data_IF_479739122204
#
_entry.id   IF_479739122204
#
_cell.length_a   1.000
_cell.length_b   1.000
_cell.length_c   1.000
_cell.angle_alpha   90.00
_cell.angle_beta   90.00
_cell.angle_gamma   90.00
#
_symmetry.space_group_name_H-M   'P 1'
#
loop_
_entity.id
_entity.type
_entity.pdbx_description
1 polymer ?
#
# COMPACT_ATOMS: atom_id res chain seq x y z
N UNK A 1 10.13 -3.92 -1.42
CA UNK A 1 10.30 -4.83 -0.45
C UNK A 1 9.38 -4.91 0.81
N UNK A 2 9.42 -3.61 1.55
CA UNK A 2 8.31 -3.35 2.68
C UNK A 2 6.99 -3.56 2.51
N UNK A 3 6.89 -2.98 1.42
CA UNK A 3 5.08 -2.47 1.14
C UNK A 3 4.83 -3.77 0.99
N UNK A 4 5.25 -5.24 0.12
CA UNK A 4 4.63 -6.13 -0.02
C UNK A 4 4.27 -7.31 1.13
N UNK A 5 5.02 -6.68 2.16
CA UNK A 5 5.01 -7.76 3.63
C UNK A 5 3.90 -7.37 3.88
N UNK A 6 3.24 -5.77 3.96
CA UNK A 6 2.27 -5.47 4.75
C UNK A 6 1.25 -6.16 4.10
N UNK A 7 1.04 -6.33 2.14
CA UNK A 7 -0.05 -6.40 1.43
C UNK A 7 0.12 -8.47 2.29
N UNK A 8 0.97 -8.90 2.48
CA UNK A 8 0.59 -9.96 3.14
C UNK A 8 0.81 -10.49 4.27
N UNK A 9 0.95 -9.41 5.75
CA UNK A 9 0.64 -9.95 6.65
C UNK A 9 -0.95 -8.83 6.88
N UNK A 10 -1.44 -8.52 6.24
CA UNK A 10 -3.26 -8.37 5.71
C UNK A 10 -3.85 -9.36 5.33
N UNK A 11 -3.68 -10.15 4.62
CA UNK A 11 -4.02 -11.15 3.57
C UNK A 11 -4.24 -12.62 4.65
N UNK A 12 -2.92 -12.83 5.79
CA UNK A 12 -2.79 -13.70 6.69
C UNK A 12 -3.81 -13.72 8.08
N UNK A 13 -3.84 -11.95 8.38
CA UNK A 13 -4.93 -12.17 9.53
C UNK A 13 -6.65 -11.77 8.76
N UNK A 14 -6.67 -12.92 7.70
CA UNK A 14 -7.99 -12.89 7.59
C UNK A 14 -8.53 -13.98 8.32
N UNK A 15 -9.96 -13.77 8.98
CA UNK A 15 -10.11 -15.16 10.16
C UNK A 15 -10.92 -16.17 9.01
N UNK A 16 -10.73 -17.24 9.79
CA UNK A 16 -11.04 -18.73 9.02
C UNK A 16 -12.38 -18.89 8.44
N UNK A 17 -12.82 -18.34 7.66
CA UNK A 17 -14.20 -18.56 6.76
C UNK A 17 -14.51 -19.81 6.95
N UNK A 18 -15.21 -20.16 8.05
CA UNK A 18 -16.31 -21.00 8.42
C UNK A 18 -17.37 -21.27 6.90
N UNK A 19 -17.30 -22.14 6.04
CA UNK A 19 -18.19 -22.33 5.09
C UNK A 19 -19.10 -21.67 4.62
N UNK A 20 -19.37 -20.46 4.22
CA UNK A 20 -20.86 -19.91 3.34
C UNK A 20 -20.12 -21.21 1.90
N UNK A 21 -21.73 -21.55 1.50
CA UNK A 21 -21.66 -21.93 0.25
C UNK A 21 -21.77 -20.71 -1.04
N UNK A 22 -20.47 -20.87 -1.05
CA UNK A 22 -20.01 -19.73 -2.56
C UNK A 22 -20.76 -20.32 -3.76
N UNK A 23 -22.16 -19.48 -4.22
CA UNK A 23 -22.74 -19.86 -5.61
C UNK A 23 -21.77 -19.21 -6.33
N UNK A 24 -21.03 -19.35 -7.40
CA UNK A 24 -20.04 -18.72 -8.35
C UNK A 24 -20.68 -17.43 -9.38
N UNK A 25 -20.12 -16.49 -9.30
CA UNK A 25 -20.52 -15.21 -10.36
C UNK A 25 -19.97 -14.20 -9.76
N UNK A 26 -19.58 -13.12 -10.87
CA UNK A 26 -19.16 -11.84 -10.65
C UNK A 26 -20.41 -11.00 -10.15
N UNK A 27 -21.77 -11.65 -10.28
CA UNK A 27 -23.07 -10.66 -9.34
C UNK A 27 -23.72 -12.37 -8.72
N UNK A 28 -24.25 -11.79 -7.35
CA UNK A 28 -24.68 -13.04 -6.79
C UNK A 28 -24.99 -12.24 -5.05
N UNK A 29 -26.76 -13.45 -5.07
CA UNK A 29 -26.88 -12.87 -3.51
C UNK A 29 -26.45 -14.14 -2.43
N UNK A 30 -26.46 -14.20 -1.43
CA UNK A 30 -25.80 -15.08 -0.30
C UNK A 30 -26.61 -14.85 1.06
N UNK A 31 -27.05 -16.13 1.72
CA UNK A 31 -27.91 -15.59 2.93
C UNK A 31 -27.02 -16.19 3.92
N UNK A 32 -26.77 -15.81 5.20
CA UNK A 32 -26.48 -16.36 5.98
C UNK A 32 -27.26 -16.47 7.66
N UNK A 33 -27.43 -16.99 8.05
CA UNK A 33 -28.05 -17.56 9.49
C UNK A 33 -27.15 -18.02 9.77
N UNK A 34 -26.91 -16.99 11.25
CA UNK A 34 -25.90 -17.16 12.41
C UNK A 34 -26.90 -17.76 13.34
N UNK A 35 -26.52 -18.76 14.24
CA UNK A 35 -27.38 -19.32 15.29
C UNK A 35 -26.89 -18.45 16.51
N UNK A 36 -28.31 -18.28 17.40
CA UNK A 36 -28.28 -17.33 18.62
C UNK A 36 -28.06 -17.91 20.26
N UNK A 37 -29.14 -18.44 20.16
CA UNK A 37 -29.42 -19.67 21.34
C UNK A 37 -30.72 -20.86 20.57
N UNK A 38 -30.23 -21.78 21.44
CA UNK A 38 -31.94 -22.64 21.48
C UNK A 38 -33.18 -22.32 22.07
N UNK A 39 -34.06 -22.52 21.18
CA UNK A 39 -35.84 -22.51 21.81
C UNK A 39 -35.82 -23.49 22.20
N UNK A 40 -37.17 -23.82 23.24
CA UNK A 40 -37.66 -24.51 23.64
C UNK A 40 -39.16 -25.27 23.36
N UNK A 41 -39.12 -24.73 22.21
CA UNK A 41 -40.14 -24.86 21.00
C UNK A 41 -40.21 -25.49 19.70
N UNK A 42 -41.13 -26.43 19.73
CA UNK A 42 -40.97 -26.94 18.15
C UNK A 42 -41.93 -25.97 16.85
N UNK A 43 -41.13 -26.57 15.75
CA UNK A 43 -41.72 -26.02 14.25
C UNK A 43 -42.92 -26.45 14.33
N UNK A 44 -43.81 -26.46 13.35
CA UNK A 44 -44.88 -26.56 12.86
C UNK A 44 -45.23 -27.86 12.06
N UNK A 45 -44.08 -28.72 12.33
CA UNK A 45 -43.88 -30.19 11.75
C UNK A 45 -42.97 -31.03 12.59
N UNK A 46 -42.94 -30.38 14.14
CA UNK A 46 -41.84 -30.84 15.39
C UNK A 46 -40.86 -30.74 15.18
N UNK A 47 -40.27 -29.81 14.29
CA UNK A 47 -39.03 -29.49 14.29
C UNK A 47 -38.03 -28.95 15.03
N UNK A 48 -36.82 -29.05 15.49
CA UNK A 48 -36.45 -28.37 16.77
C UNK A 48 -35.72 -27.03 15.82
N UNK A 49 -35.65 -26.36 16.39
CA UNK A 49 -35.72 -24.61 16.34
C UNK A 49 -34.83 -24.02 17.01
N UNK A 50 -34.06 -22.98 16.78
CA UNK A 50 -33.07 -22.43 17.47
C UNK A 50 -33.24 -20.96 16.80
N UNK A 51 -32.99 -20.13 17.49
CA UNK A 51 -33.12 -18.39 17.72
C UNK A 51 -31.75 -18.04 16.97
N UNK A 52 -31.90 -17.31 15.67
CA UNK A 52 -30.53 -16.79 15.08
C UNK A 52 -30.90 -15.72 14.44
N UNK A 53 -30.01 -15.13 13.45
CA UNK A 53 -30.27 -13.75 13.11
C UNK A 53 -29.67 -13.93 11.29
N UNK A 54 -30.23 -13.29 10.66
CA UNK A 54 -30.07 -13.56 9.56
C UNK A 54 -29.20 -12.28 8.52
N UNK A 55 -28.18 -12.34 7.57
CA UNK A 55 -27.85 -11.19 6.47
C UNK A 55 -27.80 -11.61 5.35
N UNK A 56 -28.28 -10.56 4.61
CA UNK A 56 -28.04 -11.19 3.29
C UNK A 56 -26.84 -10.33 2.36
N UNK A 57 -25.77 -11.00 1.45
CA UNK A 57 -25.21 -10.65 1.27
C UNK A 57 -24.94 -10.46 -0.44
N UNK A 58 -25.16 -8.62 -0.72
CA UNK A 58 -25.68 -9.13 -2.35
C UNK A 58 -23.70 -8.69 -3.03
N UNK A 59 -23.33 -9.07 -3.83
CA UNK A 59 -22.52 -9.00 -4.45
C UNK A 59 -22.39 -8.46 -6.05
N UNK A 60 -21.84 -7.42 -6.11
CA UNK A 60 -21.89 -6.81 -7.17
C UNK A 60 -20.40 -6.37 -7.79
N UNK A 61 -20.17 -6.20 -9.08
CA UNK A 61 -18.96 -5.99 -9.69
C UNK A 61 -18.25 -4.66 -8.57
N UNK A 62 -19.34 -3.88 -7.78
CA UNK A 62 -18.58 -2.64 -7.46
C UNK A 62 -17.98 -3.02 -5.98
N UNK A 63 -18.61 -3.88 -5.10
CA UNK A 63 -18.75 -4.44 -4.26
C UNK A 63 -19.86 -5.16 -2.90
N UNK A 64 -19.69 -5.21 -2.26
CA UNK A 64 -20.64 -5.93 -0.88
C UNK A 64 -21.63 -5.16 -0.31
N UNK A 65 -22.69 -5.31 -0.17
CA UNK A 65 -23.36 -4.81 0.23
C UNK A 65 -24.42 -5.66 1.14
N UNK A 66 -24.19 -5.92 2.36
CA UNK A 66 -24.75 -6.53 3.69
C UNK A 66 -26.65 -5.82 4.03
N UNK A 67 -27.36 -6.22 3.99
CA UNK A 67 -28.59 -6.04 4.53
C UNK A 67 -28.86 -6.77 6.02
N UNK A 68 -29.35 -6.19 6.82
CA UNK A 68 -29.67 -6.64 8.27
C UNK A 68 -30.90 -7.31 7.61
N UNK A 69 -31.50 -8.65 7.78
CA UNK A 69 -32.47 -9.15 7.65
C UNK A 69 -32.97 -9.66 8.89
N UNK A 70 -32.74 -9.55 10.37
CA UNK A 70 -33.23 -9.55 11.50
C UNK A 70 -33.36 -10.70 12.10
N UNK A 71 -33.88 -11.50 12.99
CA UNK A 71 -34.08 -12.67 13.62
C UNK A 71 -34.73 -13.42 13.09
N UNK A 72 -34.84 -15.08 13.11
CA UNK A 72 -35.22 -15.87 12.18
C UNK A 72 -35.38 -17.11 13.13
N UNK A 73 -36.39 -18.05 12.79
CA UNK A 73 -35.94 -19.60 13.56
C UNK A 73 -35.36 -20.54 12.41
N UNK A 74 -34.25 -20.69 13.56
CA UNK A 74 -33.60 -21.81 12.21
C UNK A 74 -33.81 -22.71 12.28
N UNK A 75 -34.00 -23.99 11.42
CA UNK A 75 -34.30 -25.13 11.52
C UNK A 75 -33.16 -25.95 11.80
N UNK A 76 -32.73 -26.59 13.16
CA UNK A 76 -31.97 -28.19 13.59
C UNK A 76 -32.15 -28.88 12.40
N UNK A 77 -30.52 -29.43 12.24
CA UNK A 77 -30.12 -30.38 10.98
C UNK A 77 -30.40 -29.80 9.49
N UNK A 78 -31.33 -29.10 9.43
CA UNK A 78 -31.64 -28.42 8.01
C UNK A 78 -30.79 -27.06 7.39
N UNK A 79 -29.67 -27.42 6.77
CA UNK A 79 -28.86 -25.91 6.26
C UNK A 79 -30.03 -25.20 5.49
N UNK A 80 -29.93 -23.71 6.23
CA UNK A 80 -30.65 -22.73 5.70
C UNK A 80 -32.16 -22.53 5.06
N UNK A 81 -32.60 -23.73 6.15
CA UNK A 81 -34.33 -23.47 6.11
C UNK A 81 -34.46 -22.52 7.52
N UNK A 82 -35.56 -22.07 7.57
CA UNK A 82 -35.54 -20.85 8.75
C UNK A 82 -36.93 -20.56 8.36
N UNK A 83 -38.04 -19.88 9.45
CA UNK A 83 -39.03 -19.19 9.70
C UNK A 83 -38.76 -18.15 10.11
N UNK A 84 -39.21 -16.89 9.40
CA UNK A 84 -39.22 -15.47 9.08
C UNK A 84 -39.95 -15.10 10.84
N UNK A 85 -39.19 -13.95 11.60
CA UNK A 85 -39.98 -13.54 12.32
C UNK A 85 -40.29 -12.12 12.14
N UNK A 86 -41.41 -11.57 12.28
CA UNK A 86 -42.19 -10.62 12.35
C UNK A 86 -41.92 -10.33 13.40
N UNK A 87 -42.14 -8.27 13.70
CA UNK A 87 -42.19 -7.89 15.12
C UNK A 87 -43.14 -8.26 15.97
N UNK A 88 -44.53 -8.51 15.39
CA UNK A 88 -45.77 -9.14 16.01
C UNK A 88 -45.31 -10.59 16.54
N UNK A 89 -44.69 -11.39 15.66
CA UNK A 89 -44.41 -12.59 16.40
C UNK A 89 -43.18 -12.53 17.11
N UNK A 90 -42.60 -12.03 17.22
CA UNK A 90 -41.66 -11.98 18.49
C UNK A 90 -42.29 -11.39 19.46
N UNK A 91 -43.02 -10.31 19.25
CA UNK A 91 -43.39 -9.96 20.89
C UNK A 91 -44.51 -10.87 21.09
N UNK A 92 -45.06 -11.43 20.61
CA UNK A 92 -46.02 -12.78 21.00
C UNK A 92 -45.41 -13.75 21.33
N UNK A 93 -44.14 -14.23 21.07
CA UNK A 93 -43.02 -15.41 21.55
C UNK A 93 -42.71 -14.84 22.85
N UNK A 94 -42.50 -13.48 23.14
CA UNK A 94 -41.80 -12.95 24.41
C UNK A 94 -42.85 -13.08 25.26
N UNK A 95 -43.97 -12.53 24.99
CA UNK A 95 -44.72 -12.66 26.18
C UNK A 95 -45.75 -13.92 26.36
N UNK A 96 -45.37 -15.34 25.21
CA UNK A 96 -45.45 -16.32 26.28
C UNK A 96 -44.09 -17.20 26.94
N UNK A 97 -43.37 -16.25 26.93
CA UNK A 97 -41.70 -16.72 27.47
C UNK A 97 -40.60 -17.87 26.44
N UNK A 98 -41.35 -18.04 25.25
CA UNK A 98 -40.58 -18.79 24.43
C UNK A 98 -39.53 -17.70 23.61
N UNK A 99 -39.14 -16.68 23.86
CA UNK A 99 -38.24 -15.82 23.58
C UNK A 99 -37.93 -14.97 24.54
N UNK A 100 -36.41 -14.48 24.61
CA UNK A 100 -35.53 -13.79 25.73
C UNK A 100 -36.72 -12.19 25.54
N UNK A 101 -36.57 -11.60 26.14
CA UNK A 101 -36.86 -9.94 26.36
C UNK A 101 -35.75 -9.23 27.51
N UNK A 102 -35.05 -8.44 26.78
CA UNK A 102 -34.78 -8.46 25.25
C UNK A 102 -34.40 -9.39 24.35
N UNK A 103 -34.58 -9.44 23.54
CA UNK A 103 -33.50 -10.64 22.38
C UNK A 103 -31.90 -9.89 22.61
N UNK A 104 -31.14 -11.29 22.62
CA UNK A 104 -29.93 -11.09 22.63
C UNK A 104 -29.36 -10.08 21.51
N UNK A 105 -28.79 -8.63 21.35
CA UNK A 105 -28.67 -7.94 20.48
C UNK A 105 -27.27 -8.50 19.58
N UNK A 106 -27.56 -8.88 18.28
CA UNK A 106 -26.14 -9.29 17.49
C UNK A 106 -26.09 -7.98 16.59
N UNK A 107 -24.59 -7.84 16.22
CA UNK A 107 -23.76 -6.74 16.00
C UNK A 107 -22.97 -7.72 14.50
N UNK A 108 -23.36 -7.08 13.15
CA UNK A 108 -22.51 -7.59 12.57
C UNK A 108 -20.73 -7.40 12.28
N UNK A 109 -19.92 -7.93 12.32
CA UNK A 109 -19.06 -7.90 12.66
C UNK A 109 -18.02 -7.27 12.12
N UNK A 110 -17.11 -5.82 12.13
CA UNK A 110 -16.90 -4.70 11.69
C UNK A 110 -15.85 -6.02 10.12
N UNK A 111 -15.11 -6.88 10.12
CA UNK A 111 -14.43 -7.64 9.48
C UNK A 111 -15.15 -8.31 8.29
N UNK A 112 -16.78 -8.08 8.46
CA UNK A 112 -17.78 -8.54 7.70
C UNK A 112 -18.75 -7.54 6.41
N UNK A 113 -18.56 -5.97 7.19
CA UNK A 113 -18.86 -5.18 6.73
C UNK A 113 -17.56 -4.29 5.65
N UNK A 114 -16.14 -4.80 5.70
CA UNK A 114 -15.22 -3.98 5.53
C UNK A 114 -14.51 -5.11 3.87
N UNK A 115 -14.92 -6.10 3.83
CA UNK A 115 -14.61 -7.04 3.28
C UNK A 115 -14.83 -7.14 1.79
N UNK A 116 -15.94 -6.67 1.54
CA UNK A 116 -16.62 -6.06 0.19
C UNK A 116 -15.73 -5.09 -0.19
N UNK A 117 -15.25 -3.92 0.40
CA UNK A 117 -14.54 -2.88 0.03
C UNK A 117 -12.88 -3.08 -0.02
N UNK A 118 -12.46 -4.17 0.02
CA UNK A 118 -11.59 -4.23 -0.14
C UNK A 118 -10.50 -4.28 -0.85
N UNK A 119 -11.23 -5.47 -1.75
CA UNK A 119 -10.80 -5.35 -3.11
C UNK A 119 -10.22 -3.50 -3.97
N UNK A 120 -11.40 -2.80 -3.50
CA UNK A 120 -11.79 -1.17 -4.01
C UNK A 120 -10.57 -0.82 -3.42
N UNK A 121 -10.65 -0.85 -2.16
CA UNK A 121 -9.08 -0.25 -1.52
C UNK A 121 -8.09 -0.48 -2.22
N UNK A 122 -7.76 -1.62 -2.17
CA UNK A 122 -6.30 -2.36 -3.09
C UNK A 122 -6.62 -1.79 -4.57
N UNK A 123 -7.44 -1.56 -5.38
CA UNK A 123 -7.66 -1.27 -6.54
C UNK A 123 -7.29 0.30 -6.40
N UNK A 124 -7.94 1.14 -5.76
CA UNK A 124 -7.78 2.73 -5.94
C UNK A 124 -6.26 3.02 -5.12
N UNK A 125 -5.85 1.75 -4.01
CA UNK A 125 -4.11 2.09 -3.96
C UNK A 125 -3.69 1.57 -4.84
N UNK A 126 -3.53 0.62 -5.52
CA UNK A 126 -2.64 0.88 -6.75
C UNK A 126 -2.61 1.60 -7.98
N UNK A 127 -4.53 1.99 -8.10
CA UNK A 127 -4.25 3.00 -8.97
C UNK A 127 -3.94 4.42 -8.62
N UNK A 128 -3.89 4.85 -8.02
CA UNK A 128 -3.31 6.50 -7.10
C UNK A 128 -1.36 5.79 -7.12
N UNK A 129 -1.10 4.44 -6.94
CA UNK A 129 0.56 4.17 -6.77
C UNK A 129 0.79 4.41 -8.30
N UNK A 130 0.30 3.80 -8.73
CA UNK A 130 0.35 3.89 -10.67
C UNK A 130 0.46 5.80 -11.31
N UNK A 131 -0.62 6.02 -10.88
CA UNK A 131 -0.70 7.78 -11.46
C UNK A 131 0.43 8.46 -10.85
N UNK A 132 0.70 8.26 -9.60
CA UNK A 132 1.84 8.81 -9.14
C UNK A 132 3.39 8.37 -9.49
N UNK A 133 3.50 7.27 -9.74
CA UNK A 133 4.72 6.70 -10.95
C UNK A 133 4.71 7.26 -11.68
N UNK A 134 4.04 7.04 -13.15
CA UNK A 134 3.73 7.68 -13.77
C UNK A 134 4.23 9.56 -14.12
N UNK A 135 3.50 10.07 -13.18
CA UNK A 135 3.87 11.55 -13.33
C UNK A 135 5.30 12.02 -12.71
N UNK A 136 6.03 10.92 -12.01
CA UNK A 136 7.58 11.18 -11.34
C UNK A 136 8.17 11.12 -13.11
N UNK A 137 8.30 9.84 -13.89
CA UNK A 137 8.87 9.76 -14.69
C UNK A 137 8.51 10.63 -15.97
N UNK A 138 7.00 11.19 -16.37
CA UNK A 138 6.81 12.02 -16.62
C UNK A 138 7.74 13.00 -16.62
N UNK A 139 7.55 13.61 -15.94
CA UNK A 139 8.34 15.22 -15.23
C UNK A 139 9.78 14.90 -15.64
N UNK A 140 10.55 13.49 -15.57
CA UNK A 140 12.07 13.47 -15.41
C UNK A 140 12.07 13.60 -16.87
N UNK A 141 11.51 12.84 -17.76
CA UNK A 141 11.66 13.22 -19.24
C UNK A 141 11.87 14.33 -19.87
N UNK A 142 10.55 14.70 -19.64
CA UNK A 142 10.47 16.71 -20.08
C UNK A 142 11.32 17.09 -19.44
N UNK A 143 11.98 17.25 -18.42
CA UNK A 143 13.27 17.76 -17.44
C UNK A 143 14.70 17.24 -18.45
N UNK A 144 14.75 16.60 -18.76
CA UNK A 144 15.90 16.06 -19.71
C UNK A 144 15.36 16.17 -21.88
N UNK A 145 14.38 16.73 -21.74
CA UNK A 145 14.04 17.20 -22.96
C UNK A 145 14.52 18.56 -22.85
N UNK A 146 14.19 19.41 -21.72
CA UNK A 146 14.74 20.48 -21.81
C UNK A 146 16.47 21.02 -21.71
N UNK A 147 16.71 19.50 -20.82
CA UNK A 147 18.01 19.96 -20.38
C UNK A 147 19.26 19.42 -21.38
N UNK A 148 18.80 18.75 -22.34
CA UNK A 148 19.60 18.17 -23.37
C UNK A 148 18.94 18.83 -25.09
N UNK A 149 18.05 19.60 -24.81
CA UNK A 149 17.51 20.18 -25.99
C UNK A 149 16.94 18.98 -27.10
N UNK A 150 16.32 18.22 -26.75
CA UNK A 150 15.30 17.02 -27.10
C UNK A 150 14.42 17.60 -27.89
N UNK A 151 14.12 17.58 -29.03
CA UNK A 151 12.61 18.00 -29.53
C UNK A 151 12.39 19.17 -29.30
N UNK A 152 12.75 20.08 -28.45
CA UNK A 152 12.77 21.65 -27.79
C UNK A 152 13.84 22.24 -27.73
N UNK A 153 14.05 23.53 -27.54
CA UNK A 153 15.48 24.23 -27.38
C UNK A 153 16.06 24.07 -26.08
N UNK A 154 17.25 24.38 -25.34
CA UNK A 154 17.77 24.05 -23.98
C UNK A 154 17.22 25.05 -23.35
N UNK A 155 16.42 24.77 -22.37
CA UNK A 155 16.03 25.71 -21.08
C UNK A 155 16.28 25.25 -19.99
N UNK A 156 17.67 25.34 -19.29
CA UNK A 156 17.76 24.88 -17.98
C UNK A 156 16.74 25.43 -16.83
N UNK A 157 16.24 26.31 -16.70
CA UNK A 157 15.49 27.08 -15.81
C UNK A 157 13.78 26.12 -15.97
N UNK A 158 13.69 25.65 -16.95
CA UNK A 158 12.38 24.73 -17.26
C UNK A 158 12.94 23.16 -16.73
N UNK A 159 14.14 23.00 -17.66
CA UNK A 159 14.83 21.66 -16.71
C UNK A 159 14.57 21.61 -15.51
N UNK A 160 15.05 22.60 -14.60
CA UNK A 160 15.00 22.45 -13.26
C UNK A 160 13.66 22.32 -12.98
N UNK A 161 12.75 23.17 -12.96
CA UNK A 161 11.04 22.78 -12.46
C UNK A 161 11.00 21.89 -12.73
N UNK A 162 11.07 20.67 -13.92
CA UNK A 162 10.50 19.70 -13.77
C UNK A 162 11.00 18.51 -12.96
N UNK A 163 12.54 18.99 -12.94
CA UNK A 163 13.26 17.61 -12.38
C UNK A 163 12.97 17.73 -10.33
N UNK A 164 12.56 18.95 -10.43
CA UNK A 164 12.08 19.47 -9.04
C UNK A 164 10.41 18.73 -8.83
N UNK A 165 9.40 18.83 -9.64
CA UNK A 165 8.76 18.02 -9.85
C UNK A 165 8.34 16.77 -9.88
N UNK A 166 9.45 16.30 -10.44
CA UNK A 166 10.04 14.70 -10.16
C UNK A 166 10.91 14.29 -8.96
N UNK A 167 11.47 14.71 -8.15
CA UNK A 167 12.36 14.64 -7.25
C UNK A 167 11.61 14.78 -5.82
N UNK A 168 10.60 15.54 -6.14
CA UNK A 168 9.44 15.94 -4.93
C UNK A 168 8.77 14.38 -4.97
N UNK A 169 8.78 13.77 -6.12
CA UNK A 169 8.13 12.28 -6.23
C UNK A 169 8.81 11.41 -6.09
N UNK A 170 9.93 11.56 -5.36
CA UNK A 170 11.28 10.32 -4.61
C UNK A 170 11.75 9.70 -5.74
N UNK A 171 12.10 10.51 -7.18
CA UNK A 171 12.43 10.26 -8.55
C UNK A 171 14.04 10.11 -8.14
N UNK A 172 14.51 9.13 -7.97
CA UNK A 172 16.36 9.44 -7.87
C UNK A 172 17.02 10.18 -9.11
N UNK A 173 17.12 9.86 -10.14
CA UNK A 173 17.85 9.87 -11.27
C UNK A 173 17.66 12.01 -11.29
N UNK A 174 16.24 12.52 -10.90
CA UNK A 174 15.55 13.25 -10.95
C UNK A 174 16.47 14.67 -9.55
N UNK A 175 16.20 13.74 -8.71
CA UNK A 175 17.45 14.16 -7.88
C UNK A 175 18.79 14.66 -7.74
N UNK A 176 19.07 13.38 -8.63
CA UNK A 176 21.03 13.47 -8.90
C UNK A 176 21.02 14.66 -10.12
N UNK A 177 20.27 14.82 -11.02
CA UNK A 177 20.27 16.15 -11.65
C UNK A 177 19.90 16.99 -11.38
N UNK A 178 19.16 17.17 -10.24
CA UNK A 178 19.03 18.59 -9.37
C UNK A 178 20.55 18.88 -8.63
N UNK A 179 21.18 17.69 -7.83
CA UNK A 179 22.44 17.74 -7.35
C UNK A 179 23.56 18.58 -8.57
N UNK A 180 23.78 18.01 -9.79
CA UNK A 180 24.50 18.70 -10.99
C UNK A 180 23.53 19.82 -11.04
N UNK A 181 22.64 19.93 -11.30
CA UNK A 181 22.34 21.77 -11.62
C UNK A 181 22.73 22.72 -10.77
N UNK A 182 22.42 22.14 -9.13
CA UNK A 182 22.79 23.14 -8.20
C UNK A 182 24.61 23.38 -7.89
N UNK A 183 25.37 22.35 -8.17
CA UNK A 183 26.71 22.00 -8.36
C UNK A 183 27.16 23.11 -9.47
N UNK A 184 26.26 23.29 -10.78
CA UNK A 184 27.02 23.89 -11.92
C UNK A 184 26.55 25.23 -11.87
N UNK A 185 25.56 25.44 -11.22
CA UNK A 185 24.75 26.80 -11.32
C UNK A 185 24.38 26.96 -12.27
N UNK A 186 23.40 25.72 -13.15
CA UNK A 186 22.80 25.38 -14.67
C UNK A 186 21.44 25.76 -14.14
N UNK A 187 20.51 27.11 -14.80
CA UNK A 187 19.34 27.21 -14.55
C UNK A 187 19.05 27.90 -12.71
N UNK A 188 19.62 27.86 -11.60
CA UNK A 188 19.54 27.80 -10.71
C UNK A 188 20.62 28.56 -9.97
N UNK A 189 20.86 28.96 -8.92
CA UNK A 189 22.12 29.89 -8.24
C UNK A 189 22.79 28.79 -7.94
N UNK A 190 24.28 28.28 -7.99
CA UNK A 190 24.96 27.46 -7.43
C UNK A 190 25.08 27.36 -6.00
N UNK A 191 24.68 25.92 -5.21
CA UNK A 191 24.67 26.28 -3.99
C UNK A 191 25.01 25.04 -3.86
N UNK A 192 26.58 24.29 -3.15
CA UNK A 192 27.03 23.13 -3.30
C UNK A 192 26.44 22.31 -1.80
N UNK A 193 25.67 22.62 -1.05
CA UNK A 193 25.18 22.46 0.09
C UNK A 193 23.71 21.58 -0.58
N UNK A 194 22.97 22.46 -0.87
CA UNK A 194 22.07 21.92 -2.00
C UNK A 194 22.21 20.38 -2.84
N UNK A 195 23.39 21.05 -3.17
CA UNK A 195 23.69 19.59 -4.19
C UNK A 195 24.07 17.98 -4.04
N UNK A 196 24.73 18.37 -2.43
CA UNK A 196 24.80 17.24 -1.34
C UNK A 196 23.84 17.10 -1.24
N UNK A 197 22.84 17.81 -0.68
CA UNK A 197 21.89 17.66 -0.28
C UNK A 197 20.58 16.26 -1.30
N UNK A 198 21.05 16.48 -2.53
CA UNK A 198 20.10 15.98 -3.31
C UNK A 198 21.02 14.98 -3.89
N UNK A 199 21.90 14.57 -3.92
CA UNK A 199 22.97 13.37 -4.10
C UNK A 199 22.51 12.67 -2.81
N UNK A 200 22.84 13.08 -1.90
CA UNK A 200 22.42 11.61 -0.84
C UNK A 200 21.46 11.40 -0.93
N UNK A 201 20.08 11.92 -0.92
CA UNK A 201 19.15 12.01 -1.20
C UNK A 201 18.65 10.74 -2.48
N UNK A 202 18.96 10.72 -3.58
CA UNK A 202 19.68 10.08 -4.77
C UNK A 202 20.08 8.74 -4.46
N UNK A 203 21.76 8.74 -3.66
CA UNK A 203 22.64 7.59 -3.01
C UNK A 203 21.18 6.71 -2.02
N UNK A 204 20.79 7.37 -1.06
CA UNK A 204 19.85 6.65 -0.34
C UNK A 204 19.09 5.61 -0.88
N UNK A 205 18.50 5.97 -2.01
CA UNK A 205 17.46 5.22 -2.47
C UNK A 205 18.40 3.98 -3.29
N UNK A 206 19.59 4.30 -3.45
CA UNK A 206 20.48 3.01 -4.14
C UNK A 206 21.13 3.64 -5.95
N UNK A 207 20.82 5.33 -6.24
CA UNK A 207 21.51 5.10 -7.34
C UNK A 207 23.11 5.79 -7.19
N UNK A 208 23.24 4.34 -7.92
CA UNK A 208 24.83 4.16 -8.08
C UNK A 208 25.37 5.63 -8.68
N UNK A 209 25.43 6.52 -9.47
CA UNK A 209 25.59 7.64 -10.09
C UNK A 209 26.00 8.65 -9.08
N UNK A 210 25.05 8.60 -7.80
CA UNK A 210 25.02 9.78 -6.94
C UNK A 210 26.21 9.28 -6.00
N UNK A 211 25.89 8.25 -5.15
CA UNK A 211 26.74 7.49 -4.74
C UNK A 211 28.59 7.54 -4.68
N UNK A 212 29.07 7.20 -5.95
CA UNK A 212 30.13 7.87 -6.35
C UNK A 212 30.75 8.93 -6.70
N UNK A 213 29.61 9.83 -7.22
CA UNK A 213 29.44 11.36 -6.91
C UNK A 213 30.09 11.96 -5.60
N UNK A 214 29.05 11.45 -4.93
CA UNK A 214 29.51 11.83 -3.11
C UNK A 214 31.41 11.43 -2.74
N UNK A 215 31.21 10.48 -2.99
CA UNK A 215 32.47 9.76 -3.21
C UNK A 215 33.86 10.65 -3.87
N UNK A 216 33.54 11.24 -4.75
CA UNK A 216 34.21 12.13 -5.45
C UNK A 216 34.05 13.10 -4.67
N UNK A 217 33.17 13.73 -4.09
CA UNK A 217 32.98 14.90 -3.89
C UNK A 217 33.88 15.19 -2.30
N UNK A 218 33.67 14.35 -1.40
CA UNK A 218 34.59 14.37 -0.41
C UNK A 218 35.98 13.85 -0.70
N UNK A 219 36.32 12.99 -1.27
CA UNK A 219 37.30 12.45 -1.75
C UNK A 219 38.08 13.75 -2.05
N UNK A 220 37.89 14.96 -3.28
CA UNK A 220 38.28 15.75 -3.54
C UNK A 220 38.60 16.95 -2.77
N UNK A 221 37.78 17.13 -1.92
CA UNK A 221 37.06 18.15 -0.98
C UNK A 221 36.79 19.52 -2.05
N UNK A 222 36.08 19.45 -3.29
CA UNK A 222 35.56 20.66 -3.96
C UNK A 222 34.60 21.25 -3.85
N UNK A 223 33.41 21.03 -3.24
CA UNK A 223 31.77 20.99 -2.88
C UNK A 223 31.61 21.01 -0.91
N UNK A 224 32.73 20.45 -0.54
CA UNK A 224 32.48 20.26 0.77
C UNK A 224 34.24 19.76 1.69
N UNK A 225 34.73 20.12 2.60
CA UNK A 225 35.15 19.95 2.89
C UNK A 225 35.89 18.39 3.06
N UNK A 226 37.17 18.13 2.65
CA UNK A 226 37.79 16.76 1.95
C UNK A 226 38.05 15.53 3.14
N UNK A 227 37.00 14.26 3.04
CA UNK A 227 36.64 13.59 4.04
C UNK A 227 36.73 11.85 3.40
N UNK A 228 38.43 11.93 3.45
CA UNK A 228 38.31 10.41 2.93
C UNK A 228 37.92 9.79 3.30
N UNK A 229 37.35 8.99 4.83
CA UNK A 229 36.62 8.22 5.53
C UNK A 229 34.93 7.76 4.84
N UNK A 230 34.86 9.38 4.81
CA UNK A 230 33.44 9.17 3.98
C UNK A 230 33.13 9.31 2.90
N UNK A 231 34.31 9.59 1.55
CA UNK A 231 34.44 9.29 0.56
C UNK A 231 34.62 7.62 0.20
N UNK A 232 35.47 6.70 1.09
CA UNK A 232 35.71 5.58 0.73
C UNK A 232 34.17 4.81 1.02
N UNK A 233 33.69 4.93 2.28
CA UNK A 233 32.20 4.69 3.06
C UNK A 233 31.05 4.72 1.25
N UNK A 234 31.10 5.68 0.44
CA UNK A 234 30.44 5.96 -0.57
C UNK A 234 30.91 5.25 -2.00
N UNK A 235 32.26 4.98 -1.98
CA UNK A 235 32.99 4.48 -2.92
C UNK A 235 32.32 2.90 -2.45
N UNK A 236 32.44 2.20 -1.06
CA UNK A 236 32.32 0.95 -1.04
C UNK A 236 31.44 0.49 -1.14
N UNK A 237 29.94 1.15 -1.15
CA UNK A 237 28.02 1.23 -1.39
C UNK A 237 28.21 1.20 -2.99
N UNK A 238 29.01 2.25 -4.09
CA UNK A 238 28.57 1.99 -5.38
C UNK A 238 29.15 0.96 -5.43
N UNK A 239 30.22 0.59 -4.80
CA UNK A 239 31.15 -0.73 -5.68
C UNK A 239 30.26 -2.08 -5.52
N UNK A 240 29.64 -2.27 -4.49
CA UNK A 240 28.65 -3.11 -3.70
C UNK A 240 27.32 -3.44 -4.60
N UNK A 241 27.22 -2.10 -4.99
CA UNK A 241 25.93 -2.00 -6.00
C UNK A 241 26.24 -2.24 -7.33
N UNK A 242 27.95 -2.48 -7.90
CA UNK A 242 28.15 -2.39 -9.63
C UNK A 242 28.53 -1.39 -9.77
N UNK A 243 29.15 -0.90 -9.86
CA UNK A 243 30.10 0.37 -10.29
C UNK A 243 31.82 -0.30 -9.72
N UNK A 244 32.15 -0.19 -11.15
CA UNK A 244 33.83 -0.97 -10.73
C UNK A 244 34.50 -0.22 -11.04
N UNK A 245 34.76 1.62 -11.40
CA UNK A 245 34.81 2.28 -10.97
C UNK A 245 35.38 2.43 -9.34
N UNK A 246 34.31 2.37 -8.69
CA UNK A 246 33.83 2.80 -7.36
C UNK A 246 34.98 1.62 -6.74
N UNK A 247 34.76 0.34 -7.19
CA UNK A 247 35.66 -0.76 -6.64
C UNK A 247 37.05 -0.53 -7.13
N UNK A 248 37.64 0.31 -7.70
CA UNK A 248 39.05 0.73 -8.31
C UNK A 248 39.18 1.96 -6.88
N UNK A 249 38.71 2.70 -6.82
CA UNK A 249 38.58 3.77 -6.21
C UNK A 249 39.24 3.42 -4.74
N UNK A 250 38.32 2.22 -4.65
CA UNK A 250 38.38 1.71 -3.16
C UNK A 250 39.94 1.12 -3.09
N UNK A 251 40.01 0.30 -4.00
CA UNK A 251 41.51 -0.58 -3.92
C UNK A 251 42.71 0.63 -3.84
N UNK A 252 42.44 1.31 -4.31
CA UNK A 252 43.80 2.75 -4.47
C UNK A 252 43.09 3.58 -3.86
N UNK A 253 42.11 3.96 -2.79
CA UNK A 253 42.58 4.15 -1.51
C UNK A 253 43.43 3.51 0.04
N UNK A 254 42.91 2.17 -0.36
CA UNK A 254 42.97 1.31 1.02
C UNK A 254 45.10 1.05 1.16
N UNK A 255 45.25 0.69 -0.47
CA UNK A 255 46.46 0.39 -0.81
C UNK A 255 47.03 2.28 -0.36
N UNK A 256 46.88 3.01 -0.41
CA UNK A 256 47.73 4.53 -0.25
C UNK A 256 47.65 4.49 1.21
N UNK A 257 46.25 3.65 1.93
CA UNK A 257 46.78 4.02 3.67
C UNK A 257 47.63 2.77 4.17
N UNK A 258 47.76 2.39 3.31
CA UNK A 258 48.50 1.05 4.25
C UNK A 258 50.27 1.50 3.87
N UNK A 259 50.41 2.14 2.78
CA UNK A 259 51.66 2.56 2.54
C UNK A 259 52.29 4.14 3.18
N UNK A 260 51.36 4.53 4.16
CA UNK A 260 51.52 5.92 4.65
C UNK A 260 51.91 5.13 6.14
#
# INVERSE_FOLDING_TARGET
MRIFLIIITLAILAPNLVSAKRVGGIFGKSERVEEISDVDFKGAKGEELYLAYKTTSLFFFMGVYISDDGYVLGIKKSYGSYYPLSEEKIKELQTSGHLPNPLPTYKIPMSERLWGFSLWILLTVVAIIYFFSKGKEANFATGCNYYFGKEVSVDYTKAFRYFIKSANKGHAPAQYNLGIMYLSGQGVIQNNEKAIFYFEEAASQGYIDAQFTLGNIYYKGKASPKDVKKALSFFETACANGDKEACKMVNDIKENELNN
#
